data_IF_402194159116
#
_entry.id   IF_402194159116
#
_cell.length_a   1.000
_cell.length_b   1.000
_cell.length_c   1.000
_cell.angle_alpha   90.00
_cell.angle_beta   90.00
_cell.angle_gamma   90.00
#
_symmetry.space_group_name_H-M   'P 1'
#
loop_
_entity.id
_entity.type
_entity.pdbx_description
1 polymer ?
#
# COMPACT_ATOMS: atom_id res chain seq x y z
N UNK A 1 8.08 4.40 11.09
CA UNK A 1 9.28 5.81 11.76
C UNK A 1 10.03 5.98 12.92
N UNK A 2 10.84 6.46 12.82
CA UNK A 2 11.46 6.81 14.40
C UNK A 2 10.59 6.89 15.25
N UNK A 3 9.68 8.18 15.18
CA UNK A 3 8.87 8.65 16.12
C UNK A 3 7.73 7.60 16.43
N UNK A 4 7.31 6.29 16.09
CA UNK A 4 6.80 5.31 16.59
C UNK A 4 7.45 4.00 16.93
N UNK A 5 8.95 4.09 17.09
CA UNK A 5 10.10 3.32 17.38
C UNK A 5 9.15 1.85 18.46
N UNK A 6 8.54 2.39 19.80
CA UNK A 6 7.84 1.41 20.37
C UNK A 6 6.96 0.81 20.35
N UNK A 7 6.22 0.86 18.99
CA UNK A 7 4.99 -0.19 18.55
C UNK A 7 5.71 -1.21 17.55
N UNK A 8 6.70 -0.68 16.55
CA UNK A 8 7.08 -1.58 15.80
C UNK A 8 8.28 -2.59 16.43
N UNK A 9 9.55 -1.63 17.53
CA UNK A 9 10.20 -2.45 17.04
C UNK A 9 10.22 -4.00 17.49
N UNK A 10 9.36 -4.21 18.63
CA UNK A 10 9.30 -5.42 19.93
C UNK A 10 8.65 -6.23 18.25
N UNK A 11 8.37 -5.99 17.28
CA UNK A 11 7.39 -7.05 16.53
C UNK A 11 8.31 -7.04 15.50
N UNK A 12 9.61 -6.70 15.20
CA UNK A 12 11.22 -7.12 14.64
C UNK A 12 11.58 -8.03 15.38
N UNK A 13 11.74 -8.62 16.12
CA UNK A 13 11.88 -9.46 17.39
C UNK A 13 12.66 -10.43 16.31
N UNK A 14 13.84 -10.83 16.05
CA UNK A 14 14.84 -11.89 14.82
C UNK A 14 14.81 -11.66 13.63
N UNK A 15 14.30 -10.51 13.27
CA UNK A 15 14.37 -9.75 11.65
C UNK A 15 16.09 -9.45 11.41
N UNK A 16 16.38 -9.75 10.91
CA UNK A 16 17.93 -9.17 10.25
C UNK A 16 17.91 -7.49 10.39
N UNK A 17 18.64 -7.08 10.52
CA UNK A 17 19.04 -5.13 10.92
C UNK A 17 18.30 -4.52 9.18
N UNK A 18 19.65 -5.31 8.70
CA UNK A 18 19.19 -4.89 6.90
C UNK A 18 17.72 -4.59 6.42
N UNK A 19 16.84 -5.61 6.89
CA UNK A 19 15.24 -5.46 6.27
C UNK A 19 14.92 -4.44 7.23
N UNK A 20 15.26 -3.88 8.05
CA UNK A 20 14.29 -2.85 8.67
C UNK A 20 14.86 -1.36 8.24
N UNK A 21 13.90 -0.41 7.72
CA UNK A 21 14.29 0.89 7.41
C UNK A 21 13.25 1.90 8.09
N UNK A 22 14.12 2.48 8.75
CA UNK A 22 13.44 3.51 9.81
C UNK A 22 13.90 5.07 8.90
N UNK A 23 12.40 5.35 8.44
CA UNK A 23 11.99 6.34 8.52
C UNK A 23 12.45 7.59 9.29
N UNK A 24 13.17 8.61 9.24
CA UNK A 24 13.39 9.59 10.36
C UNK A 24 12.29 10.57 10.17
N UNK A 25 11.20 10.69 9.62
CA UNK A 25 10.11 11.28 10.17
C UNK A 25 8.93 10.91 9.30
N UNK A 26 7.54 11.16 10.03
CA UNK A 26 6.75 10.60 8.97
C UNK A 26 6.43 12.01 7.85
N UNK A 27 6.67 11.34 6.18
CA UNK A 27 6.68 12.15 5.26
C UNK A 27 5.79 11.65 4.41
N UNK A 28 4.71 11.08 4.82
CA UNK A 28 3.51 9.86 4.14
C UNK A 28 4.24 9.05 3.44
N UNK A 29 3.20 8.05 2.89
CA UNK A 29 3.55 6.47 2.01
C UNK A 29 4.20 6.88 0.78
N UNK A 30 4.48 7.47 -0.19
CA UNK A 30 5.13 7.76 -1.32
C UNK A 30 6.77 7.57 -1.31
N UNK A 31 7.39 8.44 0.26
CA UNK A 31 8.64 8.83 0.40
C UNK A 31 9.60 7.43 0.84
N UNK A 32 8.14 6.40 1.92
CA UNK A 32 8.36 5.20 2.25
C UNK A 32 8.68 4.08 1.53
N UNK A 33 7.96 3.97 0.43
CA UNK A 33 7.57 3.20 -0.62
C UNK A 33 8.87 3.37 -1.28
N UNK A 34 9.03 4.59 -1.56
CA UNK A 34 10.36 4.72 -2.81
C UNK A 34 11.68 4.21 -2.00
N UNK A 35 11.76 4.63 -0.65
CA UNK A 35 13.34 4.33 0.00
C UNK A 35 13.17 2.96 0.10
N UNK A 36 12.06 2.08 0.47
CA UNK A 36 12.47 0.89 0.38
C UNK A 36 12.77 0.09 -1.06
N UNK A 37 11.95 0.78 -2.07
CA UNK A 37 11.97 0.41 -3.93
C UNK A 37 13.70 0.69 -3.89
N UNK A 38 14.10 1.85 -3.47
CA UNK A 38 15.76 1.89 -3.54
C UNK A 38 16.28 1.09 -3.12
N UNK A 39 15.90 0.80 -2.24
CA UNK A 39 16.78 -0.52 -1.40
C UNK A 39 17.12 -1.85 -1.82
N UNK A 40 15.82 -1.99 -2.22
CA UNK A 40 15.51 -3.36 -3.29
C UNK A 40 16.31 -3.23 -4.54
N UNK A 41 16.23 -2.18 -5.27
CA UNK A 41 16.53 -1.57 -6.03
C UNK A 41 18.60 -2.09 -6.28
N UNK A 42 19.00 -1.57 -5.36
CA UNK A 42 20.07 -1.55 -5.21
C UNK A 42 20.77 -3.20 -4.77
N UNK A 43 20.37 -4.22 -5.08
CA UNK A 43 20.64 -5.65 -4.80
C UNK A 43 19.98 -6.22 -6.10
N UNK A 44 18.40 -5.78 -5.99
CA UNK A 44 17.63 -6.89 -6.88
C UNK A 44 17.07 -5.71 -8.32
N UNK A 45 17.86 -5.35 -8.93
CA UNK A 45 17.18 -4.06 -9.74
C UNK A 45 16.13 -4.39 -10.39
N UNK A 46 15.79 -5.89 -10.66
CA UNK A 46 15.15 -6.47 -11.81
C UNK A 46 14.04 -6.96 -10.38
N UNK A 47 13.67 -6.86 -9.32
CA UNK A 47 12.93 -7.93 -8.71
C UNK A 47 11.21 -7.42 -8.78
N UNK A 48 10.46 -8.66 -8.41
CA UNK A 48 9.11 -8.71 -8.26
C UNK A 48 8.88 -8.06 -6.39
N UNK A 49 7.65 -7.15 -6.68
CA UNK A 49 7.76 -7.00 -5.20
C UNK A 49 6.33 -6.63 -4.90
N UNK A 50 6.17 -7.01 -3.67
CA UNK A 50 4.43 -6.67 -3.22
C UNK A 50 4.51 -5.93 -2.08
N UNK A 51 3.84 -4.47 -1.54
CA UNK A 51 3.91 -4.06 -0.93
C UNK A 51 2.46 -4.19 -0.25
N UNK A 52 2.65 -3.88 1.01
CA UNK A 52 1.13 -4.45 2.37
C UNK A 52 1.42 -3.47 3.04
N UNK A 53 0.08 -2.24 3.55
CA UNK A 53 -0.33 -2.03 4.82
C UNK A 53 -0.38 -2.98 5.79
N UNK A 54 0.38 -2.86 7.12
CA UNK A 54 1.14 -3.55 7.92
C UNK A 54 -0.49 -3.53 9.15
N UNK A 55 -1.42 -2.88 8.70
CA UNK A 55 -2.48 -2.58 9.51
C UNK A 55 -3.87 -2.65 8.93
N UNK A 56 -4.03 -3.75 7.99
CA UNK A 56 -4.80 -4.70 7.44
C UNK A 56 -5.75 -5.98 8.46
N UNK A 57 -6.69 -6.21 8.49
CA UNK A 57 -7.29 -7.10 9.23
C UNK A 57 -7.66 -8.12 7.48
N UNK A 58 -7.44 -9.19 7.10
CA UNK A 58 -7.96 -10.10 6.21
C UNK A 58 -8.46 -11.71 6.96
N UNK A 59 -9.63 -11.91 6.23
CA UNK A 59 -10.62 -13.05 6.89
C UNK A 59 -9.32 -14.61 6.71
N UNK A 60 -8.69 -14.85 5.67
CA UNK A 60 -8.03 -15.91 5.12
C UNK A 60 -6.65 -15.43 4.51
N UNK A 61 -5.67 -15.39 5.54
CA UNK A 61 -4.13 -15.01 4.61
C UNK A 61 -4.08 -15.94 3.53
N UNK A 62 -3.78 -17.29 3.60
CA UNK A 62 -4.04 -17.94 2.65
C UNK A 62 -3.91 -17.38 1.40
N UNK A 63 -5.49 -17.36 1.44
CA UNK A 63 -6.27 -17.23 0.46
C UNK A 63 -5.93 -15.44 -0.74
N UNK A 64 -6.04 -14.86 0.14
CA UNK A 64 -4.89 -13.36 0.29
C UNK A 64 -4.04 -13.50 -0.83
N UNK A 65 -2.91 -14.50 0.12
CA UNK A 65 -1.57 -15.26 -0.39
C UNK A 65 -1.41 -15.53 -1.86
N UNK A 66 -2.67 -16.34 -2.31
CA UNK A 66 -3.11 -16.76 -3.59
C UNK A 66 -3.36 -15.69 -4.57
N UNK A 67 -3.69 -14.61 -4.74
CA UNK A 67 -4.09 -13.69 -5.58
C UNK A 67 -2.69 -12.69 -5.89
N UNK A 68 -1.75 -12.61 -4.45
CA UNK A 68 -0.44 -12.13 -4.16
C UNK A 68 -0.01 -12.61 -5.33
N UNK A 69 0.54 -13.87 -5.07
CA UNK A 69 0.68 -14.91 -5.97
C UNK A 69 0.50 -14.76 -7.15
N UNK A 70 -1.03 -14.73 -7.76
CA UNK A 70 -0.99 -14.57 -8.98
C UNK A 70 -0.54 -13.30 -9.78
N UNK A 71 -0.84 -12.08 -8.97
CA UNK A 71 -0.07 -11.04 -9.58
C UNK A 71 1.06 -11.17 -9.47
N UNK A 72 2.07 -11.73 -8.57
CA UNK A 72 3.26 -11.82 -9.28
C UNK A 72 3.98 -12.48 -10.21
N UNK A 73 3.05 -13.82 -10.70
CA UNK A 73 3.06 -14.01 -12.05
C UNK A 73 2.77 -13.66 -13.13
N UNK A 74 1.54 -12.44 -12.97
CA UNK A 74 1.37 -11.45 -13.99
C UNK A 74 2.53 -10.61 -14.19
N UNK A 75 3.03 -10.06 -13.04
CA UNK A 75 3.97 -8.89 -13.33
C UNK A 75 5.17 -9.72 -14.03
N UNK A 76 5.54 -10.99 -13.80
CA UNK A 76 6.71 -11.56 -14.02
C UNK A 76 6.20 -11.45 -15.84
N UNK A 77 5.52 -12.25 -16.01
CA UNK A 77 4.56 -12.17 -17.56
C UNK A 77 4.62 -10.85 -18.48
N UNK A 78 4.05 -9.79 -17.55
CA UNK A 78 4.01 -8.34 -18.53
C UNK A 78 5.17 -7.77 -17.11
N UNK A 79 5.95 -7.04 -17.65
CA UNK A 79 7.32 -6.51 -16.43
C UNK A 79 6.41 -5.01 -16.44
N UNK A 80 5.88 -4.61 -17.41
CA UNK A 80 5.18 -3.42 -17.53
C UNK A 80 4.09 -2.86 -16.38
N UNK A 81 3.17 -4.06 -15.76
CA UNK A 81 2.26 -3.78 -15.43
C UNK A 81 2.57 -3.12 -13.31
N UNK A 82 1.73 -2.70 -13.34
CA UNK A 82 1.81 -2.18 -11.78
C UNK A 82 0.45 -2.40 -10.92
N UNK A 83 0.11 -3.62 -10.46
CA UNK A 83 -1.30 -4.23 -10.43
C UNK A 83 -1.48 -3.85 -9.15
N UNK A 84 -2.53 -3.97 -8.50
CA UNK A 84 -3.49 -2.73 -7.31
C UNK A 84 -4.26 -4.25 -7.08
N UNK A 85 -4.67 -4.58 -5.74
CA UNK A 85 -5.03 -6.07 -5.20
C UNK A 85 -6.47 -5.13 -5.03
N UNK A 86 -7.90 -5.37 -6.01
CA UNK A 86 -8.88 -4.65 -5.40
C UNK A 86 -10.22 -5.09 -4.67
N UNK A 87 -10.42 -4.71 -3.99
CA UNK A 87 -11.40 -5.46 -3.28
C UNK A 87 -12.93 -5.17 -3.44
N UNK A 88 -13.58 -6.05 -3.37
CA UNK A 88 -15.62 -6.45 -3.35
C UNK A 88 -15.69 -5.24 -2.28
N UNK A 89 -16.20 -4.32 -2.25
CA UNK A 89 -16.93 -3.22 -1.15
C UNK A 89 -17.89 -3.95 -0.99
N UNK A 90 -18.56 -3.47 0.49
CA UNK A 90 -19.55 -4.38 1.46
C UNK A 90 -20.33 -2.94 1.29
N UNK A 91 -19.81 -1.57 1.18
CA UNK A 91 -20.57 -0.48 1.21
C UNK A 91 -20.27 0.61 0.57
N UNK A 92 -20.84 2.14 0.23
CA UNK A 92 -20.39 3.15 -0.43
C UNK A 92 -19.12 4.20 0.67
N UNK A 93 -18.18 3.40 1.08
CA UNK A 93 -17.04 4.17 2.28
C UNK A 93 -16.56 5.29 1.80
N UNK A 94 -16.30 6.17 2.46
CA UNK A 94 -15.91 7.43 1.53
C UNK A 94 -13.83 7.51 2.56
N UNK A 95 -14.01 6.81 2.93
CA UNK A 95 -12.51 6.83 3.76
C UNK A 95 -11.57 6.10 3.14
N UNK A 96 -11.80 5.10 2.31
CA UNK A 96 -11.19 4.18 1.15
C UNK A 96 -11.01 5.42 -0.35
N UNK A 97 -9.97 4.87 -1.29
CA UNK A 97 -9.70 4.93 -2.34
C UNK A 97 -10.81 3.94 -3.15
N UNK A 98 -11.07 3.97 -4.19
CA UNK A 98 -12.47 3.76 -5.48
C UNK A 98 -11.49 2.92 -6.63
N UNK A 99 -11.47 1.91 -7.31
CA UNK A 99 -10.58 1.30 -8.49
C UNK A 99 -12.04 1.20 -9.40
N UNK A 100 -11.99 2.16 -10.73
CA UNK A 100 -12.81 1.53 -11.48
C UNK A 100 -12.45 0.23 -12.62
N UNK A 101 -12.32 -0.79 -12.73
CA UNK A 101 -11.85 -1.75 -13.72
C UNK A 101 -12.24 -0.85 -15.03
N UNK A 102 -11.38 -1.43 -16.36
CA UNK A 102 -12.00 -1.57 -17.59
C UNK A 102 -12.09 -2.91 -18.33
N UNK A 103 -11.61 -3.09 -19.65
CA UNK A 103 -11.00 -4.23 -20.31
C UNK A 103 -10.11 -4.53 -19.59
N UNK A 104 -10.13 -5.97 -19.78
CA UNK A 104 -9.08 -6.86 -19.70
C UNK A 104 -7.57 -6.71 -20.20
N UNK A 105 -6.64 -6.85 -18.97
CA UNK A 105 -5.27 -6.44 -19.49
C UNK A 105 -4.62 -7.76 -20.67
N UNK A 106 -5.30 -8.50 -21.20
CA UNK A 106 -5.35 -9.91 -21.48
C UNK A 106 -4.23 -11.14 -21.72
N UNK A 107 -4.17 -12.24 -22.53
CA UNK A 107 -3.62 -13.36 -21.92
C UNK A 107 -4.14 -14.51 -20.80
N UNK A 108 -5.29 -14.24 -20.74
CA UNK A 108 -6.36 -15.32 -19.79
C UNK A 108 -5.88 -15.09 -18.42
N UNK A 109 -5.23 -14.09 -17.85
CA UNK A 109 -5.24 -13.66 -16.06
C UNK A 109 -6.47 -12.48 -16.41
N UNK A 110 -7.53 -12.88 -14.84
CA UNK A 110 -8.29 -11.97 -14.12
C UNK A 110 -7.27 -10.37 -14.01
N UNK A 111 -6.85 -10.12 -14.62
CA UNK A 111 -6.66 -8.51 -14.53
C UNK A 111 -7.13 -7.73 -15.01
N UNK A 112 -7.97 -6.69 -14.75
CA UNK A 112 -8.28 -5.37 -15.26
C UNK A 112 -7.75 -4.12 -15.65
N UNK A 113 -7.70 -3.51 -16.71
CA UNK A 113 -6.79 -2.22 -16.69
C UNK A 113 -7.62 -0.85 -15.58
N UNK A 114 -7.20 -0.23 -15.16
CA UNK A 114 -7.86 0.76 -14.60
C UNK A 114 -8.07 2.13 -15.43
N UNK A 115 -9.69 2.38 -15.33
CA UNK A 115 -10.28 3.12 -15.86
C UNK A 115 -10.18 4.75 -15.86
N UNK A 116 -10.07 4.79 -14.49
CA UNK A 116 -11.02 5.87 -13.12
C UNK A 116 -10.16 5.41 -11.58
N UNK A 117 -9.61 6.44 -11.20
CA UNK A 117 -9.54 5.96 -9.22
C UNK A 117 -9.60 6.92 -9.14
N UNK A 118 -10.44 7.40 -7.70
CA UNK A 118 -10.63 7.90 -6.73
C UNK A 118 -10.32 8.31 -5.74
N UNK A 119 -9.70 8.92 -5.07
CA UNK A 119 -9.37 8.81 -2.89
C UNK A 119 -10.40 9.20 -2.41
N UNK A 120 -10.66 8.81 -1.75
CA UNK A 120 -11.80 9.24 -0.64
C UNK A 120 -12.25 10.09 -1.04
N UNK A 121 -13.69 9.86 -2.09
CA UNK A 121 -14.57 10.45 -2.36
C UNK A 121 -15.51 10.76 -1.56
N UNK A 122 -16.43 12.30 -2.15
CA UNK A 122 -17.52 12.31 -1.31
C UNK A 122 -19.08 11.41 -1.36
N UNK A 123 -20.14 11.54 -0.19
CA UNK A 123 -20.78 10.46 0.10
C UNK A 123 -21.41 9.88 -1.19
N UNK A 124 -21.95 11.05 -2.02
CA UNK A 124 -22.77 10.92 -3.03
C UNK A 124 -21.81 9.88 -4.22
N UNK A 125 -20.66 10.11 -4.53
CA UNK A 125 -19.98 9.88 -5.66
C UNK A 125 -19.69 8.33 -5.28
N UNK A 126 -19.52 8.04 -3.63
CA UNK A 126 -19.02 6.27 -2.73
C UNK A 126 -20.32 5.54 -3.65
N UNK A 127 -21.18 6.21 -3.29
CA UNK A 127 -22.71 5.52 -3.62
C UNK A 127 -22.53 5.16 -5.14
N UNK A 128 -22.10 6.07 -5.92
CA UNK A 128 -22.96 6.04 -7.58
C UNK A 128 -21.57 4.55 -7.63
N UNK A 129 -20.15 5.18 -7.00
CA UNK A 129 -18.96 4.01 -7.26
C UNK A 129 -19.73 2.35 -6.54
N UNK A 130 -19.97 2.06 -5.94
CA UNK A 130 -20.10 1.28 -5.15
C UNK A 130 -21.31 0.42 -6.21
N UNK A 131 -22.57 1.48 -6.95
CA UNK A 131 -23.69 1.06 -7.72
C UNK A 131 -22.91 0.26 -8.92
N UNK A 132 -21.78 0.82 -9.70
CA UNK A 132 -21.22 0.28 -10.85
C UNK A 132 -20.16 -0.38 -10.43
N UNK A 133 -20.48 -1.61 -9.15
CA UNK A 133 -19.54 -2.09 -8.95
C UNK A 133 -18.04 -1.76 -9.10
N UNK A 134 -17.59 -0.85 -8.29
CA UNK A 134 -16.13 -0.30 -8.72
C UNK A 134 -15.62 -1.00 -7.57
N UNK A 135 -14.11 -1.13 -7.28
CA UNK A 135 -13.75 -2.01 -5.85
C UNK A 135 -12.73 -0.93 -5.18
N UNK A 136 -12.88 -1.31 -3.76
CA UNK A 136 -11.88 -0.58 -3.04
C UNK A 136 -10.31 -0.87 -2.99
N UNK A 137 -9.64 0.35 -3.01
CA UNK A 137 -8.19 0.23 -3.30
C UNK A 137 -7.86 -0.28 -2.19
N UNK A 138 -6.89 -1.10 -1.78
CA UNK A 138 -6.28 -1.76 -0.39
C UNK A 138 -5.37 -1.03 -0.48
N UNK A 139 -4.20 -0.70 -1.14
CA UNK A 139 -3.12 -0.60 -1.13
C UNK A 139 -2.33 -1.30 -1.23
N UNK A 140 -2.72 -2.68 -1.64
CA UNK A 140 -1.82 -4.03 -1.56
C UNK A 140 -1.42 -3.91 -3.66
N UNK A 141 0.26 -3.51 -3.59
CA UNK A 141 0.42 -3.13 -4.67
C UNK A 141 1.72 -4.32 -5.04
N UNK A 142 1.26 -5.24 -6.49
CA UNK A 142 2.13 -5.88 -6.59
C UNK A 142 2.98 -5.06 -8.06
N UNK A 143 4.18 -5.29 -8.28
CA UNK A 143 4.84 -4.53 -9.43
C UNK A 143 6.49 -5.06 -9.60
N UNK A 144 7.20 -5.40 -11.19
CA UNK A 144 7.84 -4.95 -10.77
C UNK A 144 8.76 -3.75 -10.46
N UNK A 145 10.37 -3.94 -9.86
CA UNK A 145 10.96 -2.40 -9.15
C UNK A 145 11.14 -1.51 -10.47
N UNK A 146 11.33 -1.88 -11.60
CA UNK A 146 11.27 -0.75 -12.90
C UNK A 146 10.21 -0.15 -13.17
N UNK A 147 8.97 -1.00 -13.33
CA UNK A 147 7.79 -0.91 -13.32
C UNK A 147 7.43 0.64 -12.30
N UNK A 148 7.62 -0.23 -10.94
CA UNK A 148 7.25 1.23 -9.83
C UNK A 148 7.56 2.53 -9.71
N UNK A 149 9.15 2.13 -10.09
CA UNK A 149 9.81 3.59 -9.87
C UNK A 149 9.60 4.34 -11.11
N UNK A 150 9.19 3.87 -12.69
CA UNK A 150 9.25 4.48 -13.23
C UNK A 150 7.30 5.19 -13.53
N UNK A 151 6.49 4.59 -12.45
CA UNK A 151 5.00 5.08 -11.80
C UNK A 151 5.53 6.21 -10.99
N UNK A 152 6.44 5.68 -10.44
CA UNK A 152 6.65 6.91 -8.95
C UNK A 152 7.27 7.80 -10.13
N UNK A 153 8.32 8.15 -10.47
CA UNK A 153 8.77 9.32 -11.30
C UNK A 153 7.83 9.72 -12.19
N UNK A 154 7.30 9.12 -12.52
CA UNK A 154 6.47 10.09 -13.91
C UNK A 154 5.36 10.83 -12.77
N UNK A 155 4.95 10.17 -11.89
CA UNK A 155 3.92 10.94 -11.24
C UNK A 155 4.32 11.89 -9.90
N UNK A 156 5.57 11.67 -9.05
CA UNK A 156 5.80 12.45 -8.50
C UNK A 156 7.47 12.80 -8.58
N UNK A 157 7.93 13.36 -9.76
CA UNK A 157 9.24 14.13 -10.37
C UNK A 157 10.23 14.38 -9.19
N UNK A 158 9.39 15.92 -8.09
CA UNK A 158 10.14 15.95 -7.20
C UNK A 158 10.71 15.06 -6.46
N UNK A 159 9.99 14.21 -5.81
CA UNK A 159 10.28 12.91 -5.05
C UNK A 159 11.11 12.18 -5.15
N UNK A 160 10.91 12.33 -6.63
CA UNK A 160 12.09 10.69 -7.63
C UNK A 160 13.22 11.04 -7.76
N UNK A 161 13.23 12.58 -8.02
CA UNK A 161 14.60 13.46 -8.17
C UNK A 161 15.29 13.92 -6.57
N UNK A 162 14.36 14.14 -5.14
CA UNK A 162 14.85 14.32 -4.46
C UNK A 162 15.36 12.92 -3.69
N UNK A 163 15.49 11.50 -3.63
CA UNK A 163 15.97 10.19 -3.38
C UNK A 163 16.77 9.84 -4.60
N UNK A 164 17.15 10.59 -5.69
CA UNK A 164 18.12 10.28 -6.51
C UNK A 164 19.32 10.83 -6.15
N UNK A 165 19.45 12.27 -5.30
CA UNK A 165 20.51 12.76 -4.74
C UNK A 165 21.31 11.62 -3.50
N UNK A 166 20.53 10.87 -2.73
CA UNK A 166 21.29 9.96 -1.76
C UNK A 166 21.11 8.85 -2.47
N UNK A 167 20.95 8.28 -3.75
CA UNK A 167 21.38 7.08 -4.52
C UNK A 167 22.98 6.17 -4.18
N UNK A 168 23.79 6.61 -4.16
CA UNK A 168 25.24 6.68 -4.18
C UNK A 168 25.51 5.95 -2.60
N UNK A 169 25.14 6.93 -1.20
CA UNK A 169 24.75 6.55 -0.01
C UNK A 169 23.67 5.49 -0.05
N UNK A 170 22.79 4.74 -0.83
CA UNK A 170 21.93 3.55 -0.35
C UNK A 170 22.70 2.58 -0.09
N UNK A 171 22.43 1.74 1.29
CA UNK A 171 23.22 0.47 1.31
C UNK A 171 25.02 0.66 2.25
N UNK A 172 25.33 2.18 2.24
CA UNK A 172 26.19 2.20 2.92
C UNK A 172 26.16 3.00 3.93
N UNK A 173 27.56 3.09 4.65
CA UNK A 173 27.30 3.58 6.23
C UNK A 173 26.84 5.30 6.08
N UNK A 174 26.47 5.78 5.14
CA UNK A 174 26.43 7.09 4.41
C UNK A 174 24.54 7.20 4.34
N UNK A 175 23.98 5.98 4.19
CA UNK A 175 22.49 6.25 3.78
C UNK A 175 21.51 6.41 5.09
N UNK A 176 22.22 6.68 6.41
CA UNK A 176 21.37 7.34 7.62
C UNK A 176 21.73 8.73 7.69
N UNK A 177 22.77 9.18 7.29
CA UNK A 177 22.83 10.51 7.55
C UNK A 177 22.61 11.63 6.29
N UNK A 178 22.72 10.47 5.01
CA UNK A 178 21.71 11.18 4.05
C UNK A 178 20.59 11.19 3.75
N UNK A 179 19.67 10.37 4.77
CA UNK A 179 18.49 10.29 4.59
C UNK A 179 17.58 11.29 5.71
N UNK A 180 18.39 11.59 6.90
CA UNK A 180 18.17 12.80 7.79
C UNK A 180 18.28 13.99 6.94
N UNK A 181 19.33 14.62 6.52
CA UNK A 181 19.27 16.09 5.69
C UNK A 181 18.18 15.84 4.58
N UNK A 182 17.71 14.27 3.40
CA UNK A 182 16.49 14.39 3.00
C UNK A 182 15.12 14.63 3.34
N UNK A 183 14.74 13.88 4.65
CA UNK A 183 13.99 13.68 4.94
C UNK A 183 13.49 15.30 5.99
N UNK A 184 14.46 16.00 6.33
CA UNK A 184 14.55 17.20 6.54
C UNK A 184 13.88 18.35 5.93
N UNK A 185 13.55 18.29 4.86
CA UNK A 185 13.43 19.11 3.60
C UNK A 185 11.99 18.25 2.81
N UNK A 186 12.16 17.42 3.02
CA UNK A 186 10.88 16.33 2.14
C UNK A 186 9.37 16.98 2.70
N UNK A 187 8.84 17.25 1.26
CA UNK A 187 7.07 17.71 1.39
C UNK A 187 6.43 16.28 1.70
N UNK A 188 5.74 15.87 2.58
CA UNK A 188 4.88 14.82 2.32
C UNK A 188 4.26 14.48 1.47
N UNK A 189 3.89 13.12 1.09
CA UNK A 189 3.60 13.00 0.14
C UNK A 189 2.65 11.37 -0.07
N UNK A 190 1.23 11.41 -0.24
CA UNK A 190 0.26 10.58 0.13
C UNK A 190 0.95 9.49 -1.70
N UNK A 191 0.83 7.99 -1.29
CA UNK A 191 1.36 7.48 -2.40
C UNK A 191 0.12 7.00 -3.30
N UNK A 192 -1.43 6.71 -2.29
CA UNK A 192 -2.27 6.82 -3.33
C UNK A 192 -3.49 7.98 -4.24
N UNK A 193 -3.11 9.00 -3.58
CA UNK A 193 -2.82 9.88 -4.28
C UNK A 193 -2.38 10.65 -5.11
N UNK A 194 -1.24 10.54 -4.62
CA UNK A 194 -0.10 11.33 -5.35
C UNK A 194 0.55 10.42 -6.54
N UNK A 195 0.39 9.03 -6.20
CA UNK A 195 1.06 8.43 -7.36
C UNK A 195 0.60 7.60 -8.37
N UNK A 196 -0.84 6.96 -7.21
CA UNK A 196 -1.93 6.14 -8.07
C UNK A 196 -2.77 6.98 -8.72
N UNK A 197 -3.70 7.99 -7.89
CA UNK A 197 -4.70 8.31 -8.44
C UNK A 197 -4.62 9.26 -9.57
N UNK A 198 -2.79 9.78 -10.11
CA UNK A 198 -2.68 10.83 -11.11
C UNK A 198 -2.05 9.88 -11.92
N UNK A 199 -1.99 8.95 -12.27
CA UNK A 199 -1.83 7.44 -12.79
C UNK A 199 -2.61 6.39 -13.42
N UNK A 200 -3.89 6.27 -13.48
CA UNK A 200 -4.18 5.08 -13.67
C UNK A 200 -4.14 4.23 -14.97
N UNK A 201 -4.08 5.23 -15.94
CA UNK A 201 -3.73 4.32 -17.34
C UNK A 201 -2.50 3.15 -17.42
N UNK A 202 -1.83 3.55 -16.15
CA UNK A 202 -0.26 2.94 -15.86
C UNK A 202 -0.48 1.59 -14.69
N UNK A 203 -2.08 1.77 -14.54
CA UNK A 203 -2.50 0.49 -13.49
C UNK A 203 -3.55 -0.25 -13.81
N UNK A 204 -3.29 -1.57 -13.87
CA UNK A 204 -4.11 -2.99 -13.73
C UNK A 204 -4.43 -2.88 -12.11
N UNK A 205 -5.69 -3.89 -12.14
CA UNK A 205 -6.22 -4.20 -10.83
C UNK A 205 -6.60 -5.55 -10.81
N UNK A 206 -6.16 -6.52 -10.03
CA UNK A 206 -6.70 -7.74 -9.59
C UNK A 206 -8.04 -7.68 -8.57
N UNK A 207 -9.12 -8.33 -9.11
CA UNK A 207 -10.31 -8.38 -8.03
C UNK A 207 -9.69 -9.59 -6.68
N UNK A 208 -9.79 -9.34 -5.64
CA UNK A 208 -9.53 -10.34 -4.68
C UNK A 208 -11.16 -11.09 -4.28
N UNK A 209 -10.82 -12.13 -4.47
CA UNK A 209 -12.10 -13.00 -3.94
C UNK A 209 -11.91 -13.84 -3.26
N UNK A 210 -13.57 -14.19 -2.17
CA UNK A 210 -13.45 -15.01 -0.74
C UNK A 210 -12.47 -14.96 0.18
N UNK A 211 -12.11 -13.21 0.02
CA UNK A 211 -11.49 -12.60 1.57
C UNK A 211 -12.58 -11.18 1.54
N UNK A 212 -13.16 -11.37 3.12
CA UNK A 212 -12.94 -10.36 3.60
C UNK A 212 -11.88 -9.66 4.07
N UNK A 213 -12.21 -8.05 4.07
CA UNK A 213 -10.79 -7.35 4.48
C UNK A 213 -11.27 -6.36 4.78
N UNK A 214 -10.63 -5.72 5.89
CA UNK A 214 -10.93 -4.42 6.60
C UNK A 214 -9.24 -3.57 6.53
N UNK A 215 -9.45 -2.03 6.49
CA UNK A 215 -8.42 -1.36 6.87
C UNK A 215 -8.86 -1.02 8.46
N UNK A 216 -7.70 -1.18 8.77
CA UNK A 216 -7.56 -1.01 10.75
C UNK A 216 -6.85 0.52 10.80
N UNK A 217 -6.94 1.17 10.07
CA UNK A 217 -6.71 2.28 10.37
C UNK A 217 -7.30 3.62 10.79
N UNK A 218 -8.19 2.93 11.57
CA UNK A 218 -8.88 3.50 12.48
C UNK A 218 -10.12 2.81 13.69
N UNK A 219 -9.82 2.96 15.19
CA UNK A 219 -10.38 2.56 16.10
C UNK A 219 -11.62 1.38 15.90
N UNK A 220 -12.51 2.22 15.19
CA UNK A 220 -14.31 2.09 14.74
C UNK A 220 -13.98 0.53 14.23
N UNK A 221 -13.17 0.66 12.83
CA UNK A 221 -13.13 -0.63 11.69
C UNK A 221 -12.50 -1.61 12.39
N UNK A 222 -11.58 -1.74 13.78
CA UNK A 222 -11.05 -2.47 14.44
C UNK A 222 -12.22 -3.19 15.33
N UNK A 223 -13.10 -2.25 16.17
CA UNK A 223 -13.62 -2.89 16.89
C UNK A 223 -14.97 -3.87 15.95
N UNK A 224 -15.00 -3.03 14.90
CA UNK A 224 -16.53 -3.54 14.42
C UNK A 224 -15.92 -5.00 13.29
N UNK A 225 -14.54 -5.16 13.23
CA UNK A 225 -14.08 -6.32 12.91
C UNK A 225 -14.41 -7.75 14.22
N UNK A 226 -13.40 -7.11 15.26
CA UNK A 226 -13.42 -8.05 16.32
C UNK A 226 -15.40 -8.48 16.54
N UNK A 227 -16.00 -7.55 16.76
CA UNK A 227 -17.13 -7.88 16.94
C UNK A 227 -18.35 -8.65 15.93
N UNK A 228 -17.67 -8.55 14.58
CA UNK A 228 -18.21 -9.72 13.63
C UNK A 228 -17.84 -11.16 13.97
N UNK A 229 -16.11 -11.02 14.73
CA UNK A 229 -15.53 -12.47 15.44
C UNK A 229 -15.85 -12.96 16.13
N UNK A 230 -16.70 -12.24 17.14
CA UNK A 230 -17.22 -12.22 18.59
C UNK A 230 -15.82 -12.25 19.18
N UNK A 231 -14.94 -11.73 19.04
CA UNK A 231 -14.11 -11.00 20.04
C UNK A 231 -13.92 -10.24 20.64
N UNK A 232 -14.01 -10.34 22.20
CA UNK A 232 -13.57 -9.20 22.74
C UNK A 232 -12.25 -9.03 23.67
N UNK A 233 -11.56 -8.38 23.15
CA UNK A 233 -10.40 -8.21 24.04
C UNK A 233 -10.56 -7.27 25.37
N UNK A 234 -9.20 -8.11 26.30
CA UNK A 234 -9.26 -7.33 27.44
C UNK A 234 -9.21 -5.90 27.90
N UNK A 235 -8.21 -5.36 26.70
CA UNK A 235 -8.42 -4.38 26.79
C UNK A 235 -9.62 -3.10 26.54
N UNK A 236 -10.45 -3.72 25.67
CA UNK A 236 -12.01 -3.60 25.36
C UNK A 236 -12.94 -3.11 26.78
N UNK A 237 -13.18 -4.32 27.82
CA UNK A 237 -13.44 -4.49 28.28
C UNK A 237 -12.94 -3.35 29.44
N UNK A 238 -11.99 -2.63 29.81
CA UNK A 238 -11.37 -1.83 30.43
C UNK A 238 -11.50 -0.66 30.03
N UNK A 239 -11.89 -0.47 28.77
CA UNK A 239 -12.90 0.64 28.07
C UNK A 239 -13.82 0.95 28.47
N UNK A 240 -14.94 0.36 28.59
CA UNK A 240 -16.31 0.32 28.95
C UNK A 240 -16.41 0.49 30.74
N UNK A 241 -15.52 -0.22 31.32
CA UNK A 241 -15.39 -0.09 33.28
C UNK A 241 -15.14 1.18 33.60
N UNK A 242 -14.11 2.20 32.74
CA UNK A 242 -14.37 3.57 33.25
C UNK A 242 -15.34 4.28 33.17
N UNK A 243 -16.16 5.07 34.82
CA UNK A 243 -16.52 5.80 34.45
C UNK A 243 -16.07 7.21 33.86
N UNK A 244 -17.52 7.74 33.48
CA UNK A 244 -17.08 9.29 33.18
C UNK A 244 -16.61 10.20 34.05
#
# INVERSE_FOLDING_TARGET
TRGHERFWSPLLGGMPPHCALVQPAGRGTAPAILHGLARIAATAPTAAVAIFPADHWVSDDRALMAHVLAALSAVRARPDLVVLLGVAPEDAETDYGWIEPAGPVGGGTALYRVRRFWEKPAPALARDLFARGCLWNSLIVVARVPALLALIRSAAPGLASAFATIQPAMGMAEEAPALEALYATLTPLGFSEGVLASRPANLAVLPVQGVAWSDWGQPARVLATLGRLGIEPEWARRLVARPA
#
